data_IF_475612845328
#
_entry.id   IF_475612845328
#
_cell.length_a   1.000
_cell.length_b   1.000
_cell.length_c   1.000
_cell.angle_alpha   90.00
_cell.angle_beta   90.00
_cell.angle_gamma   90.00
#
_symmetry.space_group_name_H-M   'P 1'
#
loop_
_entity.id
_entity.type
_entity.pdbx_description
1 polymer ?
#
# COMPACT_ATOMS: atom_id res chain seq x y z
N UNK A 1 -16.52 4.21 51.51
CA UNK A 1 -15.02 3.80 50.63
C UNK A 1 -14.59 3.29 49.23
N UNK A 2 -15.81 3.90 48.07
CA UNK A 2 -15.96 3.72 47.26
C UNK A 2 -15.29 4.79 46.10
N UNK A 3 -16.19 5.96 46.61
CA UNK A 3 -15.81 7.37 46.39
C UNK A 3 -14.16 7.48 45.78
N UNK A 4 -13.09 7.44 46.80
CA UNK A 4 -11.56 7.25 46.52
C UNK A 4 -11.23 6.57 45.09
N UNK A 5 -11.78 5.39 44.87
CA UNK A 5 -11.47 4.04 43.73
C UNK A 5 -11.66 5.02 42.51
N UNK A 6 -12.65 5.07 42.55
CA UNK A 6 -13.26 5.99 41.12
C UNK A 6 -12.62 7.15 40.83
N UNK A 7 -12.10 8.32 42.02
CA UNK A 7 -11.48 9.76 41.77
C UNK A 7 -10.02 8.94 40.83
N UNK A 8 -9.60 7.70 41.35
CA UNK A 8 -7.96 7.37 40.91
C UNK A 8 -8.58 6.82 39.88
N UNK A 9 -9.39 5.80 39.35
CA UNK A 9 -9.56 5.52 38.29
C UNK A 9 -9.90 6.60 37.34
N UNK A 10 -10.60 7.38 37.21
CA UNK A 10 -11.60 8.74 36.72
C UNK A 10 -9.76 9.95 36.32
N UNK A 11 -9.16 9.79 37.25
CA UNK A 11 -7.95 10.94 37.07
C UNK A 11 -6.30 9.89 36.37
N UNK A 12 -6.30 8.66 35.96
CA UNK A 12 -5.68 7.61 35.30
C UNK A 12 -6.07 7.71 33.75
N UNK A 13 -7.70 7.92 34.01
CA UNK A 13 -8.29 7.65 32.79
C UNK A 13 -8.28 9.10 32.16
N UNK A 14 -8.57 10.18 32.64
CA UNK A 14 -8.17 11.42 31.94
C UNK A 14 -6.64 11.57 31.61
N UNK A 15 -5.34 11.23 32.31
CA UNK A 15 -4.21 11.50 31.91
C UNK A 15 -3.64 10.41 30.66
N UNK A 16 -4.63 9.29 30.81
CA UNK A 16 -4.40 8.29 29.50
C UNK A 16 -4.72 8.98 28.23
N UNK A 17 -6.08 9.37 28.23
CA UNK A 17 -6.45 10.10 27.05
C UNK A 17 -5.87 11.36 26.48
N UNK A 18 -5.27 12.00 27.09
CA UNK A 18 -4.36 13.12 26.55
C UNK A 18 -3.17 12.93 25.94
N UNK A 19 -2.52 11.63 26.32
CA UNK A 19 -1.11 11.08 25.92
C UNK A 19 -1.60 10.91 24.45
N UNK A 20 -2.31 9.91 24.29
CA UNK A 20 -2.34 9.16 22.86
C UNK A 20 -2.73 9.96 22.02
N UNK A 21 -3.73 10.91 22.03
CA UNK A 21 -4.09 11.82 21.02
C UNK A 21 -2.74 12.93 20.88
N UNK A 22 -2.19 13.64 21.46
CA UNK A 22 -1.11 14.47 21.76
C UNK A 22 -0.13 13.69 20.58
N UNK A 23 0.14 12.26 20.94
CA UNK A 23 1.08 11.70 19.76
C UNK A 23 0.73 11.52 18.58
N UNK A 24 -0.68 11.05 18.12
CA UNK A 24 -1.28 10.89 17.17
C UNK A 24 -1.22 12.73 16.06
N UNK A 25 -1.96 13.14 17.22
CA UNK A 25 -2.14 14.40 16.22
C UNK A 25 -1.28 15.52 17.68
N UNK A 26 -0.04 15.82 16.52
CA UNK A 26 1.44 16.64 17.60
C UNK A 26 0.97 18.35 17.82
N UNK A 27 1.20 18.05 19.25
CA UNK A 27 0.86 19.45 19.64
C UNK A 27 2.13 20.91 19.00
N UNK A 28 1.83 21.45 18.37
CA UNK A 28 1.64 22.56 17.17
C UNK A 28 2.58 24.27 17.91
N UNK A 29 2.15 24.08 19.36
CA UNK A 29 1.97 25.35 19.82
C UNK A 29 3.49 25.40 20.75
N UNK A 30 4.68 25.43 19.89
CA UNK A 30 6.19 25.66 20.85
C UNK A 30 6.96 25.54 19.13
N UNK A 31 6.52 26.37 18.45
CA UNK A 31 7.94 26.34 17.24
C UNK A 31 9.03 27.28 17.83
N UNK A 32 9.80 26.55 18.13
CA UNK A 32 11.26 27.69 18.76
C UNK A 32 12.66 26.77 18.52
N UNK A 33 12.13 25.14 18.65
CA UNK A 33 13.57 24.41 18.31
C UNK A 33 13.27 23.40 18.07
N UNK A 34 12.59 23.04 16.62
CA UNK A 34 12.41 21.47 16.94
C UNK A 34 13.76 21.44 15.64
N UNK A 35 14.54 20.33 16.15
CA UNK A 35 15.76 19.70 15.54
C UNK A 35 14.81 18.89 14.36
N UNK A 36 15.04 18.92 13.12
CA UNK A 36 14.33 18.25 12.21
C UNK A 36 14.40 16.92 12.74
N UNK A 37 13.39 16.54 13.12
CA UNK A 37 13.52 14.54 13.57
C UNK A 37 13.26 14.11 12.45
N UNK A 38 14.17 14.16 11.98
CA UNK A 38 14.16 13.45 10.55
C UNK A 38 13.68 11.95 10.25
N UNK A 39 12.89 11.97 9.93
CA UNK A 39 11.90 10.59 10.35
C UNK A 39 12.73 9.70 9.28
N UNK A 40 13.59 8.75 9.55
CA UNK A 40 14.35 8.26 9.19
C UNK A 40 13.61 7.49 7.96
N UNK A 41 15.00 8.14 6.84
CA UNK A 41 14.78 8.37 5.48
C UNK A 41 14.08 6.70 5.38
N UNK A 42 12.59 6.28 5.11
CA UNK A 42 12.77 4.82 4.71
C UNK A 42 13.62 4.44 3.55
N UNK A 43 14.61 3.71 4.20
CA UNK A 43 15.52 3.03 2.85
C UNK A 43 14.51 1.80 2.18
N UNK A 44 14.01 2.64 1.41
CA UNK A 44 13.88 1.48 0.30
C UNK A 44 14.69 0.61 -0.43
N UNK A 45 15.78 -0.56 0.72
CA UNK A 45 16.53 -0.89 0.09
C UNK A 45 15.86 -2.10 -0.81
N UNK A 46 14.78 -2.62 -0.92
CA UNK A 46 14.66 -3.97 -1.20
C UNK A 46 13.32 -3.57 -2.41
N UNK A 47 12.45 -2.53 -2.07
CA UNK A 47 11.53 -2.89 -3.61
C UNK A 47 11.30 -1.00 -3.42
N UNK A 48 10.44 -0.80 -4.77
CA UNK A 48 9.84 0.38 -5.03
C UNK A 48 8.64 0.00 -4.93
N UNK A 49 7.88 1.17 -4.35
CA UNK A 49 6.28 0.68 -4.36
C UNK A 49 5.40 1.06 -5.44
N UNK A 50 5.97 1.40 -6.30
CA UNK A 50 5.28 1.41 -8.02
C UNK A 50 6.14 0.46 -8.93
N UNK A 51 5.09 -0.83 -8.71
CA UNK A 51 5.72 -1.84 -9.71
C UNK A 51 5.42 -2.07 -11.07
N UNK A 52 4.03 -1.27 -11.22
CA UNK A 52 3.52 -1.01 -12.31
C UNK A 52 3.26 0.63 -12.66
N UNK A 53 3.68 1.34 -13.80
CA UNK A 53 3.49 2.74 -14.32
C UNK A 53 2.03 2.89 -14.59
N UNK A 54 1.41 1.73 -15.18
CA UNK A 54 -0.07 2.30 -15.74
C UNK A 54 -1.06 0.78 -15.79
N UNK A 55 -2.63 1.15 -15.58
CA UNK A 55 -3.17 -0.12 -14.84
C UNK A 55 -3.58 -0.24 -13.86
N UNK A 56 -4.71 -0.86 -13.63
CA UNK A 56 -5.64 -1.02 -12.50
C UNK A 56 -5.26 -2.45 -11.97
N UNK A 57 -5.67 -2.91 -10.52
CA UNK A 57 -5.95 -4.21 -10.25
C UNK A 57 -4.62 -4.67 -10.42
N UNK A 58 -3.60 -4.82 -9.84
CA UNK A 58 -2.20 -5.67 -9.50
C UNK A 58 -2.48 -6.57 -9.00
N UNK A 59 -2.23 -7.73 -9.97
CA UNK A 59 -2.13 -9.03 -9.63
C UNK A 59 -0.93 -9.95 -9.72
N UNK A 60 -0.38 -10.38 -8.75
CA UNK A 60 0.89 -11.22 -9.06
C UNK A 60 0.92 -12.53 -8.04
N UNK A 61 1.36 -13.44 -9.31
CA UNK A 61 1.74 -14.87 -8.63
C UNK A 61 3.26 -15.22 -8.99
N UNK A 62 3.61 -15.81 -7.32
CA UNK A 62 5.03 -16.11 -8.01
C UNK A 62 5.46 -17.88 -8.21
N UNK A 63 5.77 -18.23 -9.44
CA UNK A 63 5.70 -20.07 -9.52
C UNK A 63 6.76 -20.79 -9.07
N UNK A 64 6.80 -21.88 -9.43
CA UNK A 64 7.86 -22.66 -9.02
C UNK A 64 8.97 -23.07 -9.70
N UNK A 65 9.22 -22.33 -10.73
CA UNK A 65 9.89 -22.06 -12.16
C UNK A 65 10.77 -21.20 -11.31
N UNK A 66 10.69 -19.90 -10.25
CA UNK A 66 11.52 -18.77 -9.88
C UNK A 66 11.14 -17.50 -10.55
N UNK A 67 9.90 -17.39 -11.37
CA UNK A 67 9.35 -16.92 -11.78
C UNK A 67 8.42 -16.00 -11.04
N UNK A 68 8.11 -15.07 -11.50
CA UNK A 68 6.77 -13.98 -11.11
C UNK A 68 5.82 -13.84 -12.33
N UNK A 69 4.44 -13.93 -12.57
CA UNK A 69 3.43 -13.92 -13.30
C UNK A 69 3.14 -12.43 -13.16
N UNK A 70 2.33 -11.84 -13.58
CA UNK A 70 1.65 -10.34 -13.42
C UNK A 70 0.38 -10.33 -14.75
N UNK A 71 -0.57 -10.14 -14.01
CA UNK A 71 -1.64 -9.03 -14.71
C UNK A 71 -2.48 -7.55 -14.23
N UNK A 72 -2.53 -7.09 -15.03
CA UNK A 72 -3.52 -5.34 -14.79
C UNK A 72 -4.07 -5.22 -15.36
N UNK A 73 -5.34 -4.31 -15.26
CA UNK A 73 -6.20 -4.47 -15.83
C UNK A 73 -5.55 -3.00 -17.04
N UNK A 74 -6.05 -3.49 -18.45
CA UNK A 74 -5.37 -3.18 -19.56
C UNK A 74 -6.76 -2.32 -20.22
N UNK A 75 -7.81 -2.64 -20.07
CA UNK A 75 -9.08 -2.65 -20.31
C UNK A 75 -9.79 -3.10 -22.47
N UNK A 76 -8.90 -3.73 -22.35
CA UNK A 76 -9.19 -4.84 -23.90
C UNK A 76 -8.15 -6.16 -23.98
N UNK A 77 -7.26 -6.28 -23.64
CA UNK A 77 -6.98 -7.94 -23.10
C UNK A 77 -6.43 -8.31 -21.89
N UNK A 78 -6.81 -9.65 -21.54
CA UNK A 78 -5.60 -10.18 -20.74
C UNK A 78 -4.30 -10.50 -21.40
N UNK A 79 -3.49 -10.10 -20.70
CA UNK A 79 -1.97 -9.63 -20.78
C UNK A 79 -1.48 -10.31 -19.49
N UNK A 80 -0.30 -11.39 -19.44
CA UNK A 80 0.57 -12.00 -18.85
C UNK A 80 1.88 -11.04 -18.82
N UNK A 81 2.48 -10.58 -17.82
CA UNK A 81 3.75 -9.93 -18.08
C UNK A 81 4.46 -11.09 -17.00
N UNK A 82 5.67 -11.74 -17.20
CA UNK A 82 6.96 -12.49 -16.57
C UNK A 82 7.74 -11.43 -16.46
N UNK A 83 8.60 -12.03 -14.59
CA UNK A 83 9.85 -10.79 -14.37
C UNK A 83 10.65 -12.51 -13.84
N UNK A 84 12.07 -11.97 -13.71
CA UNK A 84 12.66 -12.52 -12.27
C UNK A 84 12.72 -12.09 -11.24
N UNK A 85 12.42 -10.53 -11.12
CA UNK A 85 12.23 -10.04 -9.70
C UNK A 85 11.10 -8.95 -10.03
N UNK A 86 10.65 -8.93 -8.91
CA UNK A 86 9.22 -8.60 -8.43
C UNK A 86 9.24 -6.88 -8.76
N UNK A 87 10.37 -6.06 -8.90
CA UNK A 87 10.56 -4.87 -8.91
C UNK A 87 10.40 -4.71 -10.48
N UNK A 88 10.78 -5.23 -11.43
CA UNK A 88 11.11 -5.27 -12.75
C UNK A 88 9.54 -5.61 -13.55
N UNK A 89 8.53 -5.97 -13.35
CA UNK A 89 7.39 -6.68 -13.60
C UNK A 89 6.97 -6.08 -14.89
N UNK A 90 6.63 -4.49 -14.95
CA UNK A 90 6.30 -3.50 -15.64
C UNK A 90 7.30 -3.38 -16.86
N UNK A 91 8.49 -3.76 -16.74
CA UNK A 91 9.30 -4.13 -17.87
C UNK A 91 9.91 -5.32 -18.29
N UNK A 92 9.40 -6.80 -18.24
CA UNK A 92 9.46 -7.98 -18.31
C UNK A 92 8.81 -7.98 -19.30
N UNK A 93 9.16 -9.27 -19.68
CA UNK A 93 8.48 -10.19 -21.32
C UNK A 93 6.86 -10.06 -21.25
N UNK A 94 6.14 -9.94 -22.13
CA UNK A 94 4.43 -9.33 -21.71
C UNK A 94 4.04 -10.87 -23.00
N UNK A 95 2.88 -11.33 -22.66
CA UNK A 95 2.46 -11.78 -23.73
C UNK A 95 0.32 -11.74 -23.82
N UNK A 96 -0.19 -11.41 -24.46
CA UNK A 96 -1.67 -11.90 -25.00
C UNK A 96 -2.25 -12.83 -24.65
N UNK A 97 -2.89 -13.20 -23.68
CA UNK A 97 -3.57 -14.85 -23.59
C UNK A 97 -5.05 -14.54 -23.72
N UNK A 98 -5.35 -13.63 -24.03
CA UNK A 98 -6.92 -13.23 -24.74
C UNK A 98 -7.03 -12.23 -24.79
N UNK A 99 -7.91 -11.63 -26.24
CA UNK A 99 -8.30 -10.37 -26.52
C UNK A 99 -9.69 -10.58 -26.53
N UNK A 100 -10.68 -9.34 -26.05
CA UNK A 100 -11.99 -9.40 -26.64
C UNK A 100 -12.06 -9.40 -28.14
N UNK A 101 -13.11 -10.04 -28.32
CA UNK A 101 -13.96 -10.30 -29.60
C UNK A 101 -14.30 -9.03 -30.23
N UNK A 102 -14.43 -8.75 -31.11
CA UNK A 102 -15.19 -7.09 -31.97
C UNK A 102 -16.58 -7.80 -31.76
N UNK A 103 -17.00 -8.67 -31.84
CA UNK A 103 -18.43 -8.72 -31.86
C UNK A 103 -19.21 -10.09 -31.32
N UNK A 104 -20.20 -10.11 -30.66
CA UNK A 104 -21.02 -11.77 -30.19
C UNK A 104 -20.47 -11.39 -28.68
N UNK A 105 -21.25 -12.57 -27.66
CA UNK A 105 -21.53 -12.85 -26.30
C UNK A 105 -20.57 -12.59 -25.88
N UNK A 106 -19.02 -12.19 -26.13
CA UNK A 106 -17.71 -12.00 -25.23
C UNK A 106 -17.10 -10.82 -25.95
N UNK A 107 -17.93 -10.10 -26.70
CA UNK A 107 -17.33 -8.49 -27.19
C UNK A 107 -17.48 -7.58 -26.01
N UNK A 108 -16.52 -6.60 -25.80
CA UNK A 108 -15.97 -5.55 -24.95
C UNK A 108 -17.31 -4.03 -25.51
N UNK A 109 -18.36 -3.93 -24.69
CA UNK A 109 -19.25 -2.93 -24.89
C UNK A 109 -18.26 -1.88 -25.35
N UNK A 110 -18.39 -1.23 -26.14
CA UNK A 110 -18.16 0.48 -26.41
C UNK A 110 -18.42 1.55 -25.63
#
# INVERSE_FOLDING_TARGET
MLIWIFWIVFLRAHAFYTEETKQFYGDDSNVQNSESKSQPAFNVDTFYNVIAQDGADPWVYKHTDGWYYSTKTTGGDVRIWRSRTFTSMDAGESLIVWRSPNSGAACRAV
#
